data_IF_194832028499
#
_entry.id   IF_194832028499
#
_cell.length_a   1.000
_cell.length_b   1.000
_cell.length_c   1.000
_cell.angle_alpha   90.00
_cell.angle_beta   90.00
_cell.angle_gamma   90.00
#
_symmetry.space_group_name_H-M   'P 1'
#
loop_
_entity.id
_entity.type
_entity.pdbx_description
1 polymer ?
#
# COMPACT_ATOMS: atom_id res chain seq x y z
N UNK A 1 39.49 -2.35 -7.68
CA UNK A 1 40.06 -2.73 -6.13
C UNK A 1 40.71 -3.74 -5.57
N UNK A 2 41.45 -3.76 -5.19
CA UNK A 2 42.37 -4.59 -4.58
C UNK A 2 41.88 -5.67 -3.49
N UNK A 3 41.97 -7.11 -4.11
CA UNK A 3 41.29 -8.03 -3.84
C UNK A 3 41.83 -8.57 -2.20
N UNK A 4 42.01 -7.72 -1.63
CA UNK A 4 42.49 -8.17 0.03
C UNK A 4 41.57 -7.25 0.55
N UNK A 5 41.21 -6.03 -0.31
CA UNK A 5 40.14 -5.15 0.00
C UNK A 5 38.82 -5.46 0.27
N UNK A 6 38.39 -6.08 -1.10
CA UNK A 6 37.41 -7.11 -1.53
C UNK A 6 36.63 -7.91 -0.60
N UNK A 7 37.80 -9.10 0.04
CA UNK A 7 37.51 -9.97 0.71
C UNK A 7 37.23 -9.27 2.22
N UNK A 8 38.12 -8.37 2.83
CA UNK A 8 37.49 -7.30 4.01
C UNK A 8 36.05 -6.94 3.75
N UNK A 9 35.57 -5.90 3.14
CA UNK A 9 34.39 -5.84 2.67
C UNK A 9 33.44 -6.50 2.79
N UNK A 10 33.50 -7.56 2.16
CA UNK A 10 32.30 -8.94 2.25
C UNK A 10 32.24 -9.50 3.28
N UNK A 11 33.74 -9.71 4.17
CA UNK A 11 33.38 -10.29 5.75
C UNK A 11 33.09 -9.37 6.57
N UNK A 12 33.17 -8.38 6.69
CA UNK A 12 32.46 -7.12 7.62
C UNK A 12 30.90 -6.52 7.17
N UNK A 13 30.62 -7.25 5.93
CA UNK A 13 29.34 -6.93 5.48
C UNK A 13 28.36 -7.99 6.18
N UNK A 14 28.85 -9.56 5.74
CA UNK A 14 28.45 -10.69 6.24
C UNK A 14 28.23 -10.52 8.07
N UNK A 15 29.32 -10.10 8.52
CA UNK A 15 29.20 -9.63 9.85
C UNK A 15 27.81 -8.59 10.41
N UNK A 16 27.75 -7.64 9.90
CA UNK A 16 26.75 -6.54 10.27
C UNK A 16 25.61 -7.93 9.48
N UNK A 17 24.93 -8.45 8.77
CA UNK A 17 24.04 -9.18 8.15
C UNK A 17 23.73 -10.06 9.30
N UNK A 18 25.00 -10.49 10.38
CA UNK A 18 24.36 -11.40 11.23
C UNK A 18 23.78 -11.07 12.76
N UNK A 19 24.25 -9.58 13.07
CA UNK A 19 24.34 -8.39 13.76
C UNK A 19 23.03 -8.36 14.13
N UNK A 20 22.62 -7.55 12.95
CA UNK A 20 21.19 -7.00 12.51
C UNK A 20 19.89 -7.58 11.98
N UNK A 21 18.97 -7.67 12.37
CA UNK A 21 17.48 -8.14 12.04
C UNK A 21 17.40 -7.56 10.35
N UNK A 22 18.29 -6.24 9.79
CA UNK A 22 17.96 -5.79 8.62
C UNK A 22 19.32 -5.00 8.68
N UNK A 23 19.52 -5.12 7.08
CA UNK A 23 20.84 -4.36 6.32
C UNK A 23 20.17 -3.39 5.12
N UNK A 24 20.19 -2.43 5.69
CA UNK A 24 19.79 -1.56 4.19
C UNK A 24 21.10 -1.19 3.25
N UNK A 25 21.41 -1.78 2.05
CA UNK A 25 21.84 -1.25 1.01
C UNK A 25 21.81 -0.40 -0.12
N UNK A 26 22.48 0.90 -0.57
CA UNK A 26 22.21 2.24 -1.05
C UNK A 26 23.04 1.80 -1.84
N UNK A 27 22.38 1.49 -3.27
CA UNK A 27 23.29 1.51 -4.84
C UNK A 27 23.72 2.79 -5.28
N UNK A 28 24.88 2.81 -6.16
CA UNK A 28 25.13 4.29 -6.61
C UNK A 28 23.86 4.20 -8.03
N UNK A 29 23.88 5.84 -8.40
CA UNK A 29 23.39 6.23 -9.73
C UNK A 29 23.57 5.31 -10.77
N UNK A 30 24.87 4.95 -10.81
CA UNK A 30 24.85 3.90 -12.49
C UNK A 30 25.31 2.57 -11.66
N UNK A 31 25.45 1.11 -12.70
CA UNK A 31 25.84 -0.12 -12.50
C UNK A 31 27.19 -0.63 -11.91
N UNK A 32 27.87 0.28 -11.02
CA UNK A 32 29.03 0.08 -10.29
C UNK A 32 29.15 -1.24 -9.96
N UNK A 33 30.32 -1.56 -9.70
CA UNK A 33 30.53 -3.32 -8.72
C UNK A 33 29.78 -3.15 -7.62
N UNK A 34 29.69 -1.92 -6.57
CA UNK A 34 28.97 -1.75 -5.26
C UNK A 34 27.12 -2.33 -5.62
N UNK A 35 26.43 -1.86 -6.73
CA UNK A 35 24.98 -1.91 -7.45
C UNK A 35 25.23 -3.34 -7.43
N UNK A 36 26.00 -3.97 -8.42
CA UNK A 36 25.78 -5.02 -8.66
C UNK A 36 25.95 -6.34 -7.56
N UNK A 37 26.75 -5.97 -6.69
CA UNK A 37 26.83 -6.81 -5.01
C UNK A 37 25.41 -6.39 -4.15
N UNK A 38 25.12 -5.37 -4.64
CA UNK A 38 23.85 -4.66 -3.70
C UNK A 38 22.47 -5.65 -3.96
N UNK A 39 22.52 -5.65 -5.11
CA UNK A 39 21.67 -6.39 -5.91
C UNK A 39 21.96 -8.11 -5.94
N UNK A 40 22.76 -8.77 -6.14
CA UNK A 40 23.39 -10.22 -6.05
C UNK A 40 23.10 -10.32 -4.68
N UNK A 41 23.06 -10.16 -3.45
CA UNK A 41 23.34 -10.34 -2.33
C UNK A 41 21.74 -10.20 -2.10
N UNK A 42 21.10 -8.77 -2.19
CA UNK A 42 19.87 -9.25 -1.55
C UNK A 42 19.22 -9.87 -1.56
N UNK A 43 18.34 -10.08 -0.87
CA UNK A 43 16.88 -10.62 -0.31
C UNK A 43 15.21 -9.87 -1.35
N UNK A 44 15.77 -8.69 -1.35
CA UNK A 44 14.70 -7.67 -1.33
C UNK A 44 14.94 -6.41 -1.69
N UNK A 45 15.06 -5.90 -3.11
CA UNK A 45 14.84 -4.72 -3.91
C UNK A 45 14.32 -3.80 -3.97
N UNK A 46 14.19 -2.66 -3.01
CA UNK A 46 13.34 -1.67 -3.71
C UNK A 46 13.63 -0.86 -4.60
N UNK A 47 12.56 -0.46 -5.49
CA UNK A 47 12.55 0.31 -6.74
C UNK A 47 11.99 1.71 -6.32
N UNK A 48 12.73 2.65 -6.07
CA UNK A 48 11.81 4.01 -5.02
C UNK A 48 11.26 4.99 -6.49
N UNK A 49 10.24 4.92 -6.84
CA UNK A 49 9.36 6.15 -7.65
C UNK A 49 9.09 7.40 -7.13
N UNK A 50 8.85 8.64 -7.91
CA UNK A 50 7.93 9.45 -7.37
C UNK A 50 6.57 9.53 -7.86
N UNK A 51 5.61 9.27 -7.29
CA UNK A 51 4.48 9.06 -7.40
C UNK A 51 3.71 9.76 -8.33
N UNK A 52 3.89 11.54 -8.10
CA UNK A 52 3.41 12.56 -8.78
C UNK A 52 4.11 12.68 -10.15
N UNK A 53 5.20 11.87 -10.55
CA UNK A 53 5.46 11.55 -11.71
C UNK A 53 5.38 10.83 -12.54
N UNK A 54 5.18 11.09 -13.81
CA UNK A 54 5.16 10.38 -15.42
C UNK A 54 6.14 9.07 -14.75
N UNK A 55 5.71 7.41 -15.16
CA UNK A 55 6.38 6.00 -14.73
C UNK A 55 7.56 6.18 -15.72
N UNK A 56 8.56 5.84 -15.68
CA UNK A 56 9.65 5.86 -16.85
C UNK A 56 10.73 4.47 -16.22
N UNK A 57 11.04 3.12 -16.90
CA UNK A 57 11.83 2.40 -16.77
C UNK A 57 13.88 3.02 -16.49
N UNK A 58 14.19 3.14 -15.71
CA UNK A 58 15.48 3.56 -15.64
C UNK A 58 16.62 2.07 -16.11
N UNK A 59 17.60 3.14 -16.56
CA UNK A 59 19.16 1.79 -16.98
C UNK A 59 19.19 0.71 -16.08
N UNK A 60 19.66 1.49 -14.83
CA UNK A 60 19.86 0.17 -13.83
C UNK A 60 18.69 -0.43 -13.32
N UNK A 61 17.55 -0.46 -13.32
CA UNK A 61 16.07 -1.28 -13.03
C UNK A 61 16.54 -1.87 -14.15
N UNK A 62 16.76 -2.09 -15.12
CA UNK A 62 16.92 -2.87 -16.69
C UNK A 62 17.80 -4.12 -16.23
N UNK A 63 18.89 -3.84 -15.60
CA UNK A 63 19.70 -4.44 -15.40
C UNK A 63 19.37 -5.19 -14.13
N UNK A 64 18.72 -4.81 -12.63
CA UNK A 64 18.10 -5.54 -11.81
C UNK A 64 17.42 -6.51 -12.11
N UNK A 65 16.42 -5.91 -13.20
CA UNK A 65 15.39 -7.02 -13.86
C UNK A 65 15.80 -8.32 -14.34
N UNK A 66 17.16 -8.05 -14.76
CA UNK A 66 18.07 -9.26 -15.09
C UNK A 66 18.88 -9.87 -14.30
N UNK A 67 19.46 -9.33 -13.65
CA UNK A 67 20.79 -9.79 -12.66
C UNK A 67 19.72 -10.47 -11.45
N UNK A 68 18.70 -10.04 -10.90
CA UNK A 68 17.56 -10.36 -10.03
C UNK A 68 16.79 -11.24 -10.07
N UNK A 69 16.76 -12.01 -10.96
CA UNK A 69 15.54 -12.80 -11.17
C UNK A 69 14.11 -13.45 -10.42
N UNK A 70 14.80 -13.85 -9.45
CA UNK A 70 14.44 -14.42 -8.29
C UNK A 70 14.75 -14.03 -7.31
N UNK A 71 14.97 -12.71 -6.82
CA UNK A 71 14.85 -12.07 -5.53
C UNK A 71 13.52 -11.05 -5.33
N UNK A 72 13.03 -10.56 -4.23
CA UNK A 72 11.52 -9.94 -4.20
C UNK A 72 11.77 -8.69 -5.17
N UNK A 73 11.03 -7.98 -5.45
CA UNK A 73 10.80 -6.54 -5.62
C UNK A 73 9.89 -5.86 -5.22
N UNK A 74 10.31 -4.57 -4.33
CA UNK A 74 8.97 -3.88 -3.63
C UNK A 74 8.76 -2.58 -4.78
N UNK A 75 8.14 -2.41 -4.87
CA UNK A 75 7.89 -0.67 -5.91
C UNK A 75 7.33 0.21 -4.83
N UNK A 76 8.07 1.35 -4.57
CA UNK A 76 7.86 2.36 -3.15
C UNK A 76 7.46 3.82 -4.22
N UNK A 77 6.17 3.89 -4.46
CA UNK A 77 5.65 4.88 -4.42
C UNK A 77 6.11 6.39 -3.78
N UNK A 78 6.80 7.50 -3.57
CA UNK A 78 6.58 8.32 -2.51
C UNK A 78 5.59 9.35 -2.92
N UNK A 79 5.11 9.71 -2.26
CA UNK A 79 3.83 10.93 -1.86
C UNK A 79 4.19 12.38 -1.26
N UNK A 80 3.71 13.63 -2.07
CA UNK A 80 3.89 14.59 -0.47
C UNK A 80 3.02 14.60 0.25
N UNK A 81 3.19 14.84 1.81
CA UNK A 81 1.85 15.43 2.60
C UNK A 81 1.53 16.76 2.23
N UNK A 82 -0.21 16.36 1.97
CA UNK A 82 -1.37 17.28 1.40
C UNK A 82 -1.18 17.28 -0.16
N UNK A 83 -0.05 16.32 -1.19
CA UNK A 83 -0.63 16.59 -2.11
C UNK A 83 -1.41 15.46 -3.15
N UNK A 84 -1.80 15.34 -4.25
CA UNK A 84 -2.96 14.08 -4.69
C UNK A 84 -2.62 12.85 -4.00
N UNK A 85 -4.00 11.93 -4.20
CA UNK A 85 -4.06 10.85 -3.54
C UNK A 85 -3.08 9.79 -5.19
N UNK A 86 -2.75 8.85 -4.42
CA UNK A 86 -2.37 7.65 -5.49
C UNK A 86 -3.37 7.60 -6.68
N UNK A 87 -2.75 7.76 -8.05
CA UNK A 87 -3.93 7.45 -9.05
C UNK A 87 -2.38 6.50 -10.13
N UNK A 88 -3.27 6.24 -11.53
CA UNK A 88 -2.75 5.64 -12.25
C UNK A 88 -1.23 4.92 -12.10
N UNK A 89 -1.46 4.01 -11.10
CA UNK A 89 -0.25 3.36 -10.33
C UNK A 89 -0.47 1.95 -11.38
N UNK A 90 -1.62 1.25 -11.98
CA UNK A 90 -1.40 0.96 -13.32
C UNK A 90 -0.21 0.54 -14.27
N UNK A 91 -0.12 2.04 -14.59
CA UNK A 91 0.65 2.03 -15.77
C UNK A 91 2.04 2.00 -15.18
N UNK A 92 2.60 2.47 -13.89
CA UNK A 92 3.77 1.88 -13.04
C UNK A 92 3.88 0.27 -12.93
N UNK A 93 2.90 -0.19 -12.80
CA UNK A 93 2.95 -1.66 -12.68
C UNK A 93 3.27 -2.54 -13.98
N UNK A 94 2.65 -2.14 -14.69
CA UNK A 94 1.99 -2.49 -16.48
C UNK A 94 3.77 -2.87 -16.99
N UNK A 95 4.38 -1.63 -16.48
CA UNK A 95 6.22 -1.21 -16.94
C UNK A 95 7.01 -2.03 -16.29
N UNK A 96 6.67 -2.88 -14.72
CA UNK A 96 7.07 -3.62 -13.97
C UNK A 96 6.73 -5.07 -13.58
N UNK A 97 6.07 -5.72 -14.56
CA UNK A 97 5.42 -7.31 -14.05
C UNK A 97 6.19 -8.07 -13.72
N UNK A 98 7.46 -7.57 -13.36
CA UNK A 98 8.17 -8.45 -12.16
C UNK A 98 8.35 -7.65 -10.50
N UNK A 99 7.48 -7.22 -10.86
CA UNK A 99 7.86 -6.49 -8.98
C UNK A 99 6.79 -7.37 -8.65
N UNK A 100 6.94 -7.44 -7.44
CA UNK A 100 6.04 -8.74 -6.33
C UNK A 100 4.74 -8.25 -5.68
N UNK A 101 5.28 -6.64 -5.48
CA UNK A 101 4.32 -6.10 -4.62
C UNK A 101 4.56 -4.19 -4.67
N UNK A 102 3.52 -3.38 -4.60
CA UNK A 102 3.70 -1.63 -4.77
C UNK A 102 3.46 -1.14 -3.50
N UNK A 103 3.67 -0.28 -2.70
CA UNK A 103 3.43 0.37 -1.47
C UNK A 103 3.45 2.33 -1.85
N UNK A 104 2.80 2.42 -1.78
CA UNK A 104 2.45 4.39 -1.68
C UNK A 104 2.56 4.92 -0.19
N UNK A 105 3.50 5.61 -0.31
CA UNK A 105 4.72 6.05 1.01
C UNK A 105 4.21 7.96 1.12
N UNK A 106 3.25 8.09 1.66
CA UNK A 106 3.00 9.77 2.28
C UNK A 106 4.03 10.70 3.12
N UNK A 107 4.78 10.85 2.15
CA UNK A 107 6.05 11.69 3.00
C UNK A 107 6.31 13.01 3.36
N UNK A 108 6.96 14.00 4.30
CA UNK A 108 7.09 15.50 4.36
C UNK A 108 7.40 15.88 3.25
N UNK A 109 7.28 17.38 2.94
CA UNK A 109 7.31 18.10 1.80
C UNK A 109 9.12 18.06 1.63
N UNK A 110 9.60 18.05 2.76
CA UNK A 110 11.00 18.05 2.99
C UNK A 110 11.77 16.88 2.06
N UNK A 111 11.83 15.56 2.45
CA UNK A 111 11.87 14.53 1.33
C UNK A 111 12.01 15.54 -0.23
N UNK A 112 11.29 15.86 -0.99
CA UNK A 112 11.56 16.32 -2.11
C UNK A 112 12.22 17.31 -2.69
N UNK A 113 13.07 18.15 -0.93
CA UNK A 113 14.03 19.55 -1.43
C UNK A 113 15.27 18.53 -1.24
N UNK A 114 16.08 18.89 -2.04
CA UNK A 114 17.63 18.81 -2.08
C UNK A 114 18.07 19.42 -1.04
N UNK A 115 18.30 19.33 0.16
CA UNK A 115 19.51 19.87 1.51
C UNK A 115 20.91 19.43 1.43
N UNK A 116 21.76 20.55 1.90
CA UNK A 116 23.43 20.19 1.85
C UNK A 116 23.55 18.78 2.97
N UNK A 117 24.34 18.00 2.90
CA UNK A 117 24.74 16.51 3.82
C UNK A 117 24.72 17.10 5.17
N UNK A 118 25.57 18.05 5.38
CA UNK A 118 25.32 18.62 6.73
C UNK A 118 23.58 18.61 7.56
N UNK A 119 22.87 19.50 7.18
CA UNK A 119 21.83 19.47 7.34
C UNK A 119 20.64 18.34 7.48
N UNK A 120 21.17 17.29 6.57
CA UNK A 120 20.32 16.02 6.45
C UNK A 120 20.70 15.43 7.34
N UNK A 121 22.44 15.47 8.13
CA UNK A 121 22.71 14.70 8.85
C UNK A 121 22.19 14.84 10.44
N UNK A 122 22.10 16.49 10.94
CA UNK A 122 21.30 17.10 11.74
C UNK A 122 20.19 16.55 12.11
N UNK A 123 19.52 16.61 10.83
CA UNK A 123 17.75 16.35 11.38
C UNK A 123 17.69 14.64 11.68
N UNK A 124 18.58 13.69 10.63
CA UNK A 124 18.40 12.55 10.56
C UNK A 124 19.06 11.88 12.36
N UNK A 125 19.97 12.73 13.04
CA UNK A 125 20.49 12.62 14.26
C UNK A 125 19.31 12.48 15.51
N UNK A 126 18.35 13.91 15.29
CA UNK A 126 17.38 14.16 15.83
C UNK A 126 16.16 13.28 15.65
N UNK A 127 16.26 13.02 14.73
CA UNK A 127 14.78 11.68 14.32
C UNK A 127 14.99 10.55 14.87
N UNK A 128 16.92 10.35 15.10
CA UNK A 128 17.02 9.03 15.51
C UNK A 128 16.92 9.06 16.69
N UNK A 129 16.57 9.95 17.67
CA UNK A 129 16.40 9.97 19.23
C UNK A 129 14.51 10.09 19.64
N UNK A 130 13.83 10.39 18.75
CA UNK A 130 12.24 10.37 18.64
C UNK A 130 11.78 8.67 18.24
N UNK A 131 10.90 8.13 19.37
CA UNK A 131 10.08 7.49 19.05
C UNK A 131 9.34 7.31 17.96
N UNK A 132 9.51 6.26 17.00
CA UNK A 132 8.69 6.11 15.61
C UNK A 132 7.19 6.28 15.95
N UNK A 133 6.55 7.11 14.70
CA UNK A 133 4.89 6.93 14.80
C UNK A 133 5.08 5.71 13.95
N UNK A 134 4.26 4.98 14.87
CA UNK A 134 3.68 3.38 14.55
C UNK A 134 2.48 3.75 13.55
N UNK A 135 2.10 4.47 13.45
CA UNK A 135 1.17 4.84 12.13
C UNK A 135 1.25 5.33 10.91
N UNK A 136 2.67 6.38 10.59
CA UNK A 136 3.42 6.18 9.53
C UNK A 136 3.90 5.30 8.70
N UNK A 137 3.79 5.56 7.19
CA UNK A 137 3.37 5.20 6.21
C UNK A 137 5.62 4.21 5.95
N UNK A 138 6.31 5.24 6.65
CA UNK A 138 7.63 4.31 6.77
C UNK A 138 7.63 3.18 7.76
N UNK A 139 6.73 3.13 8.75
CA UNK A 139 6.03 2.41 10.16
C UNK A 139 6.05 0.68 9.18
N UNK A 140 5.11 1.28 8.36
CA UNK A 140 4.26 -0.14 7.48
C UNK A 140 5.20 -0.79 6.41
N UNK A 141 5.89 -0.19 5.92
CA UNK A 141 6.96 -0.28 5.36
C UNK A 141 8.22 -1.33 5.66
N UNK A 142 8.00 -0.67 7.44
CA UNK A 142 9.92 -1.32 7.98
C UNK A 142 8.74 -2.57 8.55
N UNK A 143 7.72 -2.25 8.68
CA UNK A 143 6.68 -3.94 9.20
C UNK A 143 6.47 -5.15 7.94
N UNK A 144 6.72 -4.37 6.91
CA UNK A 144 6.33 -5.36 5.72
C UNK A 144 7.84 -5.96 5.18
N UNK A 145 8.50 -5.49 5.23
CA UNK A 145 10.40 -5.50 5.44
C UNK A 145 10.57 -6.79 6.39
N UNK A 146 10.16 -6.05 7.77
CA UNK A 146 10.92 -6.98 9.10
C UNK A 146 9.62 -8.44 8.62
N UNK A 147 8.42 -8.35 7.98
CA UNK A 147 7.62 -9.78 8.25
C UNK A 147 6.64 -9.36 9.31
N UNK A 148 6.75 -7.94 10.11
CA UNK A 148 5.57 -7.98 10.92
C UNK A 148 4.39 -7.14 10.84
N UNK A 149 4.00 -7.19 9.94
CA UNK A 149 3.41 -6.20 9.65
C UNK A 149 1.76 -6.79 9.89
N UNK A 150 0.49 -6.13 10.28
CA UNK A 150 -0.71 -6.31 10.85
C UNK A 150 -1.80 -6.18 9.76
N UNK A 151 -2.36 -7.01 9.50
CA UNK A 151 -3.55 -6.84 8.73
C UNK A 151 -4.92 -6.66 9.30
N UNK A 152 -5.82 -6.49 9.13
CA UNK A 152 -7.58 -6.02 9.39
C UNK A 152 -8.31 -6.51 8.60
N UNK A 153 -9.28 -7.48 9.00
CA UNK A 153 -10.40 -8.18 8.20
C UNK A 153 -11.65 -8.23 8.65
N UNK A 154 -12.38 -7.34 7.86
CA UNK A 154 -14.10 -6.84 7.73
C UNK A 154 -14.25 -7.78 7.42
N UNK A 155 -15.53 -8.60 8.33
CA UNK A 155 -16.42 -9.51 7.89
C UNK A 155 -17.72 -8.66 7.29
N UNK A 156 -18.92 -9.35 6.96
CA UNK A 156 -20.03 -8.44 6.12
C UNK A 156 -21.15 -8.69 7.22
N UNK A 157 -22.17 -8.02 7.05
CA UNK A 157 -23.36 -8.13 7.59
C UNK A 157 -24.12 -7.03 7.44
N UNK A 158 -24.28 -6.34 6.68
CA UNK A 158 -25.29 -5.65 6.43
C UNK A 158 -25.44 -4.51 6.89
N UNK A 159 -26.52 -3.44 7.63
CA UNK A 159 -26.63 -1.97 7.96
C UNK A 159 -25.14 -2.26 9.31
N UNK A 160 -25.67 -3.37 9.93
CA UNK A 160 -24.27 -3.21 10.75
C UNK A 160 -23.21 -3.02 10.78
N UNK A 161 -22.74 -3.08 9.55
CA UNK A 161 -21.17 -2.73 8.56
C UNK A 161 -20.68 -1.12 9.32
N UNK A 162 -21.53 -0.21 9.58
CA UNK A 162 -21.38 1.23 10.10
C UNK A 162 -19.98 1.07 11.43
N UNK A 163 -20.72 -0.07 12.30
CA UNK A 163 -19.20 -0.49 13.66
C UNK A 163 -17.81 -0.23 12.92
N UNK A 164 -17.72 -0.76 12.12
CA UNK A 164 -16.60 -1.04 11.36
C UNK A 164 -15.88 0.58 11.60
N UNK A 165 -16.06 1.31 11.59
CA UNK A 165 -15.46 2.38 10.84
C UNK A 165 -15.34 2.98 13.19
N UNK A 166 -15.85 2.34 14.03
CA UNK A 166 -15.68 2.92 15.42
C UNK A 166 -14.42 1.72 15.88
N UNK A 167 -14.66 0.36 15.64
CA UNK A 167 -13.72 -0.50 15.42
C UNK A 167 -12.09 0.11 15.00
N UNK A 168 -11.83 0.49 14.15
CA UNK A 168 -11.19 1.29 13.40
C UNK A 168 -10.44 2.77 14.10
N UNK A 169 -11.53 3.40 14.82
CA UNK A 169 -10.82 4.15 14.83
C UNK A 169 -10.70 3.82 16.66
N UNK A 170 -11.04 2.74 17.17
CA UNK A 170 -10.27 1.93 18.65
C UNK A 170 -9.07 1.42 18.61
N UNK A 171 -9.04 0.64 17.52
CA UNK A 171 -7.41 0.10 17.33
C UNK A 171 -6.34 1.13 16.93
N UNK A 172 -6.76 2.68 16.12
CA UNK A 172 -6.11 3.42 15.67
C UNK A 172 -5.32 4.35 17.32
N UNK A 173 -6.59 4.90 18.17
CA UNK A 173 -6.38 4.69 19.71
C UNK A 173 -5.85 3.85 20.24
N UNK A 174 -5.81 3.19 20.00
CA UNK A 174 -4.76 1.46 20.93
C UNK A 174 -3.55 1.42 20.63
N UNK A 175 -2.83 2.60 19.16
CA UNK A 175 -1.38 2.85 19.08
C UNK A 175 -1.71 1.11 17.86
N UNK A 176 -2.62 0.27 17.66
CA UNK A 176 -2.34 -0.60 16.94
C UNK A 176 -2.26 -0.38 14.82
N UNK A 177 -1.19 -0.49 14.63
CA UNK A 177 -1.00 0.18 13.32
C UNK A 177 -1.99 -0.95 12.28
N UNK A 178 -2.61 -0.49 11.53
CA UNK A 178 -3.58 -1.17 10.18
C UNK A 178 -2.28 -1.45 8.85
N UNK A 179 -1.98 -2.42 8.40
CA UNK A 179 -0.81 -2.32 7.43
C UNK A 179 -1.65 -3.13 5.91
N UNK A 180 -2.52 -3.47 6.01
CA UNK A 180 -3.42 -4.46 4.93
C UNK A 180 -4.78 -4.25 5.47
N UNK A 181 -5.78 -4.21 4.49
CA UNK A 181 -7.27 -4.51 5.16
C UNK A 181 -7.76 -5.74 3.25
N UNK A 182 -8.51 -6.65 4.62
CA UNK A 182 -9.24 -7.54 3.38
C UNK A 182 -10.70 -7.29 4.21
N UNK A 183 -11.78 -7.71 3.34
CA UNK A 183 -12.99 -7.01 3.53
C UNK A 183 -14.07 -8.21 2.66
N UNK A 184 -15.39 -8.54 3.28
CA UNK A 184 -16.23 -8.80 2.58
C UNK A 184 -17.35 -8.52 2.60
N UNK A 185 -18.68 -8.06 1.17
CA UNK A 185 -19.23 -7.03 1.59
C UNK A 185 -19.20 -5.41 2.01
N UNK A 186 -19.99 -5.25 2.99
CA UNK A 186 -19.91 -4.50 3.71
C UNK A 186 -18.40 -3.89 4.14
N UNK A 187 -18.09 -5.02 4.92
CA UNK A 187 -16.61 -5.12 5.39
C UNK A 187 -15.83 -4.24 4.26
N UNK A 188 -16.04 -5.04 3.05
CA UNK A 188 -15.09 -4.54 1.81
C UNK A 188 -15.15 -3.15 1.61
N UNK A 189 -16.90 -2.60 1.37
CA UNK A 189 -16.80 -1.32 1.32
C UNK A 189 -16.06 -0.68 2.69
N UNK A 190 -16.31 -0.65 3.47
CA UNK A 190 -16.18 0.41 4.80
C UNK A 190 -14.21 -0.27 4.75
N UNK A 191 -13.43 -0.90 4.50
CA UNK A 191 -12.10 -1.58 4.24
C UNK A 191 -11.72 -0.47 3.26
N UNK A 192 -12.40 -0.58 2.24
CA UNK A 192 -11.96 0.34 1.07
C UNK A 192 -11.39 1.93 1.10
N UNK A 193 -12.64 1.88 1.35
CA UNK A 193 -13.35 3.53 2.28
C UNK A 193 -11.54 3.79 3.31
N UNK A 194 -11.64 3.00 3.80
CA UNK A 194 -10.40 3.38 4.91
C UNK A 194 -9.07 3.44 4.15
N UNK A 195 -8.94 2.12 3.31
CA UNK A 195 -7.82 2.14 2.50
C UNK A 195 -7.72 3.42 1.53
N UNK A 196 -8.44 4.36 1.20
CA UNK A 196 -8.45 5.01 -0.01
C UNK A 196 -8.40 6.64 0.92
N UNK A 197 -8.73 6.76 2.20
CA UNK A 197 -8.88 8.40 2.91
C UNK A 197 -7.66 7.84 3.77
N UNK A 198 -7.59 6.53 4.83
CA UNK A 198 -6.99 6.63 6.25
C UNK A 198 -7.04 7.76 7.22
N UNK A 199 -7.44 8.91 6.80
CA UNK A 199 -8.15 9.71 7.96
C UNK A 199 -9.50 9.27 8.35
N UNK A 200 -9.67 9.10 9.89
CA UNK A 200 -10.54 8.47 10.27
C UNK A 200 -12.17 9.49 10.38
N UNK A 201 -11.51 10.95 10.46
CA UNK A 201 -12.72 11.93 10.43
C UNK A 201 -13.40 12.35 8.84
N UNK A 202 -12.56 11.84 8.07
CA UNK A 202 -13.07 11.92 6.33
C UNK A 202 -13.89 10.29 6.26
N UNK A 203 -13.46 9.21 6.63
CA UNK A 203 -13.71 7.98 6.64
C UNK A 203 -15.10 7.75 7.05
N UNK A 204 -15.30 8.51 8.65
CA UNK A 204 -16.56 8.38 9.35
C UNK A 204 -17.56 9.33 8.32
N UNK A 205 -17.28 10.36 8.11
CA UNK A 205 -18.07 11.52 7.18
C UNK A 205 -18.57 10.89 6.01
N UNK A 206 -17.46 10.10 4.91
CA UNK A 206 -17.75 9.50 3.95
C UNK A 206 -19.10 8.61 4.11
N UNK A 207 -18.80 7.79 5.47
CA UNK A 207 -19.38 6.43 5.61
C UNK A 207 -20.59 7.02 5.94
N UNK A 208 -21.15 7.76 6.80
CA UNK A 208 -22.21 8.40 6.74
C UNK A 208 -23.26 8.44 5.96
N UNK A 209 -22.33 9.68 5.09
CA UNK A 209 -23.29 10.31 3.96
C UNK A 209 -23.76 8.62 2.97
N UNK A 210 -22.83 8.02 2.83
CA UNK A 210 -23.24 6.89 2.23
C UNK A 210 -24.33 5.66 2.61
N UNK A 211 -24.34 6.03 3.95
CA UNK A 211 -25.07 5.18 5.27
C UNK A 211 -26.42 5.97 4.79
N UNK A 212 -26.49 6.93 5.02
CA UNK A 212 -28.09 7.75 4.72
C UNK A 212 -28.32 7.74 3.50
N UNK A 213 -27.94 7.51 2.34
CA UNK A 213 -27.90 7.37 0.80
C UNK A 213 -28.74 6.04 0.94
N UNK A 214 -28.18 5.09 1.84
CA UNK A 214 -28.47 3.60 1.97
C UNK A 214 -29.83 3.24 2.69
N UNK A 215 -30.11 3.94 3.64
CA UNK A 215 -31.20 3.98 4.44
C UNK A 215 -32.34 5.18 4.23
N UNK A 216 -32.42 5.48 3.15
CA UNK A 216 -33.85 6.05 2.28
C UNK A 216 -34.38 4.88 1.70
N UNK A 217 -34.35 3.75 1.90
CA UNK A 217 -34.95 2.63 1.42
C UNK A 217 -36.84 2.68 0.98
N UNK A 218 -37.19 3.88 0.71
CA UNK A 218 -38.64 3.81 0.76
C UNK A 218 -38.58 3.76 -0.78
N UNK A 219 -37.25 4.03 -1.71
CA UNK A 219 -37.39 4.24 -3.12
C UNK A 219 -36.72 2.61 -3.26
N UNK A 220 -36.12 1.95 -2.38
CA UNK A 220 -35.35 0.70 -2.91
C UNK A 220 -36.72 -0.86 -2.95
N UNK A 221 -37.64 -0.12 -2.15
CA UNK A 221 -38.95 -1.06 -2.08
C UNK A 221 -40.12 -1.05 -3.26
N UNK A 222 -39.68 0.25 -3.95
CA UNK A 222 -40.48 0.73 -5.55
C UNK A 222 -39.51 0.15 -6.61
N UNK A 223 -38.77 -0.18 -6.74
CA UNK A 223 -38.09 -1.39 -7.20
C UNK A 223 -38.32 -2.65 -7.26
N UNK A 224 -39.12 -3.20 -6.81
CA UNK A 224 -39.54 -4.79 -6.63
C UNK A 224 -40.21 -5.43 -8.38
N UNK A 225 -39.11 -5.59 -8.87
CA UNK A 225 -39.67 -6.31 -9.64
C UNK A 225 -39.90 -7.80 -9.71
N UNK A 226 -41.41 -8.30 -9.97
CA UNK A 226 -41.64 -9.25 -9.64
C UNK A 226 -40.66 -10.75 -10.06
N UNK A 227 -41.26 -12.26 -8.97
CA UNK A 227 -40.10 -13.00 -8.84
C UNK A 227 -40.05 -13.66 -10.03
N UNK A 228 -38.38 -13.84 -10.43
CA UNK A 228 -38.21 -15.21 -10.70
C UNK A 228 -36.29 -15.33 -10.48
N UNK A 229 -35.68 -14.20 -10.44
CA UNK A 229 -34.12 -14.30 -10.46
C UNK A 229 -33.36 -13.38 -9.60
N UNK A 230 -33.55 -12.23 -9.00
CA UNK A 230 -32.96 -11.52 -8.20
C UNK A 230 -33.80 -10.85 -7.39
N UNK A 231 -33.66 -10.11 -6.15
CA UNK A 231 -34.44 -9.55 -4.99
C UNK A 231 -34.02 -8.08 -4.71
N UNK A 232 -32.66 -7.76 -5.93
CA UNK A 232 -32.63 -6.17 -6.47
C UNK A 232 -32.20 -5.70 -7.89
N UNK A 233 -32.25 -4.71 -8.25
CA UNK A 233 -31.81 -4.27 -9.38
C UNK A 233 -30.08 -3.61 -9.45
N UNK A 234 -29.37 -3.29 -8.19
CA UNK A 234 -28.55 -3.45 -7.79
C UNK A 234 -27.58 -2.27 -8.69
N UNK A 235 -28.36 -1.69 -9.67
CA UNK A 235 -27.87 -0.29 -10.30
C UNK A 235 -27.78 1.00 -9.46
N UNK A 236 -28.63 1.21 -8.37
CA UNK A 236 -28.80 2.09 -6.98
C UNK A 236 -27.44 1.91 -6.32
N UNK A 237 -26.96 0.70 -6.05
CA UNK A 237 -26.01 0.30 -5.34
C UNK A 237 -25.00 0.52 -6.20
N UNK A 238 -24.69 0.05 -7.26
CA UNK A 238 -23.31 0.36 -7.68
C UNK A 238 -23.13 1.94 -8.00
N UNK A 239 -24.16 2.77 -8.63
CA UNK A 239 -24.17 3.81 -8.24
C UNK A 239 -23.35 4.74 -7.24
N UNK A 240 -23.99 4.39 -5.79
CA UNK A 240 -23.60 4.43 -5.01
C UNK A 240 -22.11 4.06 -4.46
N UNK A 241 -21.56 3.06 -5.26
CA UNK A 241 -20.21 2.95 -5.17
C UNK A 241 -19.17 3.64 -5.54
N UNK A 242 -20.30 4.07 -6.88
CA UNK A 242 -19.09 4.54 -7.92
C UNK A 242 -18.91 6.34 -7.38
N UNK A 243 -20.14 6.80 -6.94
CA UNK A 243 -20.24 8.34 -5.85
C UNK A 243 -19.27 8.54 -5.17
N UNK A 244 -18.55 6.91 -4.42
CA UNK A 244 -17.87 6.99 -3.17
C UNK A 244 -16.47 7.06 -3.73
N UNK A 245 -16.23 5.75 -4.64
CA UNK A 245 -14.69 5.66 -5.17
C UNK A 245 -14.42 6.28 -6.17
N UNK A 246 -15.15 6.55 -7.09
CA UNK A 246 -14.89 7.23 -8.73
C UNK A 246 -14.20 6.21 -9.45
N UNK A 247 -13.61 6.32 -10.27
CA UNK A 247 -12.22 5.27 -11.27
C UNK A 247 -11.52 5.07 -10.52
N UNK A 248 -11.07 4.70 -9.13
CA UNK A 248 -9.95 4.17 -8.46
C UNK A 248 -10.43 3.02 -8.36
N UNK A 249 -9.22 2.39 -9.08
CA UNK A 249 -8.22 1.05 -8.65
C UNK A 249 -7.86 0.77 -7.31
N UNK A 250 -8.07 -0.70 -6.78
CA UNK A 250 -6.99 -1.17 -6.08
C UNK A 250 -5.78 -0.56 -5.48
N UNK A 251 -5.10 -0.73 -6.54
CA UNK A 251 -3.87 -0.50 -6.53
C UNK A 251 -3.35 0.74 -6.47
N UNK A 252 -4.46 2.07 -6.61
CA UNK A 252 -4.19 3.45 -6.47
C UNK A 252 -4.73 3.66 -4.39
N UNK A 253 -5.11 2.49 -4.22
CA UNK A 253 -4.91 2.38 -2.39
C UNK A 253 -4.02 3.10 -1.74
N UNK A 254 -3.91 3.62 -0.68
CA UNK A 254 -2.80 3.75 0.05
C UNK A 254 -2.40 2.30 0.91
N UNK A 255 -3.20 1.97 1.15
CA UNK A 255 -3.04 0.58 2.28
C UNK A 255 -3.50 -0.59 1.37
N UNK A 256 -2.36 -1.73 1.27
CA UNK A 256 -3.08 -2.87 0.91
C UNK A 256 -3.87 -3.15 0.92
N UNK A 257 -5.36 -3.39 0.12
CA UNK A 257 -6.38 -4.02 0.35
C UNK A 257 -6.58 -5.24 -0.57
N UNK A 258 -7.59 -5.99 -0.25
CA UNK A 258 -8.10 -7.23 -0.86
C UNK A 258 -9.83 -7.25 -0.19
N UNK A 259 -10.54 -7.79 -1.54
CA UNK A 259 -11.69 -8.14 -1.42
C UNK A 259 -12.40 -9.82 -1.79
N UNK A 260 -13.61 -10.07 -1.38
CA UNK A 260 -14.15 -11.56 -1.58
C UNK A 260 -15.24 -11.94 -2.66
N UNK A 261 -15.73 -12.62 -3.84
CA UNK A 261 -16.55 -12.81 -4.42
C UNK A 261 -16.38 -13.73 -4.70
N UNK A 262 -17.68 -14.52 -4.48
CA UNK A 262 -18.45 -15.97 -4.49
C UNK A 262 -18.60 -16.00 -6.59
N UNK A 263 -18.21 -16.53 -6.96
CA UNK A 263 -18.48 -16.78 -8.45
C UNK A 263 -19.56 -17.79 -8.50
N UNK A 264 -20.84 -17.15 -8.35
CA UNK A 264 -22.11 -17.70 -8.77
C UNK A 264 -21.94 -19.27 -9.75
N UNK A 265 -21.00 -18.94 -11.01
CA UNK A 265 -21.28 -19.60 -12.00
C UNK A 265 -20.54 -20.95 -12.04
N UNK A 266 -19.47 -20.83 -11.27
CA UNK A 266 -18.31 -21.96 -10.77
C UNK A 266 -18.67 -22.11 -9.35
N UNK A 267 -19.21 -21.89 -8.65
CA UNK A 267 -19.30 -22.01 -7.27
C UNK A 267 -17.92 -21.89 -6.07
N UNK A 268 -17.24 -21.48 -6.98
CA UNK A 268 -15.99 -20.64 -6.05
C UNK A 268 -15.31 -19.48 -5.39
N UNK A 269 -14.62 -19.23 -4.39
CA UNK A 269 -14.26 -18.02 -3.87
C UNK A 269 -13.48 -17.59 -5.14
N UNK A 270 -13.84 -16.40 -5.28
CA UNK A 270 -12.69 -14.92 -5.99
C UNK A 270 -12.23 -14.07 -5.06
N UNK A 271 -10.87 -13.92 -4.94
CA UNK A 271 -9.94 -13.04 -4.40
C UNK A 271 -9.98 -12.05 -5.85
N UNK A 272 -9.99 -10.68 -5.25
CA UNK A 272 -9.39 -9.63 -5.49
C UNK A 272 -8.35 -8.88 -5.02
N UNK A 273 -7.45 -8.49 -5.58
CA UNK A 273 -6.36 -7.61 -5.02
C UNK A 273 -5.84 -6.74 -6.04
N UNK A 274 -6.79 -6.60 -7.19
CA UNK A 274 -6.05 -5.89 -8.55
C UNK A 274 -7.24 -5.38 -9.05
N UNK A 275 -7.46 -4.57 -9.78
CA UNK A 275 -8.47 -3.75 -10.70
C UNK A 275 -9.28 -3.21 -9.92
N UNK A 276 -10.96 -3.17 -10.12
CA UNK A 276 -11.88 -2.76 -9.66
C UNK A 276 -13.04 -3.78 -9.27
#
# INVERSE_FOLDING_TARGET
MDQSNEYRLTSWLAQQEDQHKIALYQCDNSNTTWTQRCVRQADCVLIVGLGDRPPSIGKIEKEVERMAMRTQKELILLHKEGGERPNNTLTWLNMRTWVSSHHHIQCSKRMFIRRSQFRINELYSKVLMSEPNVHSDFSRLARWLTGTSVGLVLGGGGARGASHIGMIKAIQEAGIPIDMVGGVSIGAFMGALWCSERNIVTVTQKAREWSKKMTHWWRQILDLTYPATSMFTGSYFNQTIYKTFGDTYIEDLWIPYFTLTTDITSSVMRTHTHGL
#
